data_IF_478965860402
#
_entry.id   IF_478965860402
#
_cell.length_a   1.000
_cell.length_b   1.000
_cell.length_c   1.000
_cell.angle_alpha   90.00
_cell.angle_beta   90.00
_cell.angle_gamma   90.00
#
_symmetry.space_group_name_H-M   'P 1'
#
loop_
_entity.id
_entity.type
_entity.pdbx_description
1 polymer ?
#
# COMPACT_ATOMS: atom_id res chain seq x y z
N UNK A 1 -5.06 50.00 -98.36
CA UNK A 1 -4.72 48.14 -99.19
C UNK A 1 -3.77 47.74 -98.26
N UNK A 2 -3.88 46.58 -97.50
CA UNK A 2 -3.09 45.82 -96.69
C UNK A 2 -2.08 45.96 -96.11
N UNK A 3 -0.95 46.02 -95.16
CA UNK A 3 -1.09 44.33 -94.45
C UNK A 3 -0.02 45.11 -93.22
N UNK A 4 -0.52 45.37 -91.69
CA UNK A 4 0.89 45.34 -91.12
C UNK A 4 0.33 44.37 -89.75
N UNK A 5 1.38 43.26 -89.37
CA UNK A 5 1.40 42.38 -88.55
C UNK A 5 2.36 42.70 -87.24
N UNK A 6 2.27 41.57 -86.28
CA UNK A 6 3.25 41.51 -85.29
C UNK A 6 3.35 42.46 -84.24
N UNK A 7 3.45 42.06 -82.94
CA UNK A 7 3.64 40.65 -82.37
C UNK A 7 3.75 41.35 -80.74
N UNK A 8 3.16 40.30 -79.70
CA UNK A 8 3.36 40.23 -78.20
C UNK A 8 4.53 41.37 -77.28
N UNK A 9 3.99 41.36 -76.32
CA UNK A 9 4.72 41.55 -74.72
C UNK A 9 3.72 41.23 -74.21
N UNK A 10 4.53 39.96 -73.21
CA UNK A 10 3.46 39.47 -72.22
C UNK A 10 3.59 40.32 -70.25
N UNK A 11 2.84 40.31 -69.29
CA UNK A 11 2.49 40.55 -68.19
C UNK A 11 3.33 41.19 -67.71
N UNK A 12 3.59 42.56 -67.10
CA UNK A 12 4.39 42.86 -65.63
C UNK A 12 3.34 42.25 -64.53
N UNK A 13 3.66 41.33 -63.66
CA UNK A 13 3.31 40.83 -62.55
C UNK A 13 4.02 41.43 -61.45
N UNK A 14 3.83 43.26 -60.98
CA UNK A 14 4.21 43.47 -59.52
C UNK A 14 3.48 44.28 -59.06
N UNK A 15 2.60 44.89 -59.31
CA UNK A 15 2.09 45.86 -58.55
C UNK A 15 0.75 45.53 -58.29
N UNK A 16 0.23 44.80 -58.41
CA UNK A 16 -1.68 44.74 -57.40
C UNK A 16 -1.92 43.85 -56.92
N UNK A 17 -0.37 43.29 -56.16
CA UNK A 17 -0.17 42.19 -54.70
C UNK A 17 -0.55 42.98 -53.06
N UNK A 18 0.05 44.49 -53.61
CA UNK A 18 0.12 45.17 -52.01
C UNK A 18 -1.22 45.93 -51.87
N UNK A 19 -2.55 45.88 -52.86
CA UNK A 19 -3.77 46.89 -52.47
C UNK A 19 -4.75 46.29 -51.88
N UNK A 20 -4.93 45.06 -52.34
CA UNK A 20 -5.84 43.38 -51.79
C UNK A 20 -5.40 43.14 -50.84
N UNK A 21 -4.22 43.53 -49.56
CA UNK A 21 -3.92 43.05 -48.66
C UNK A 21 -4.18 43.93 -47.44
N UNK A 22 -4.68 44.99 -47.44
CA UNK A 22 -5.44 46.06 -46.53
C UNK A 22 -6.37 45.91 -45.98
N UNK A 23 -7.73 45.57 -46.62
CA UNK A 23 -8.75 45.88 -46.62
C UNK A 23 -9.88 44.62 -46.27
N UNK A 24 -8.95 43.17 -46.25
CA UNK A 24 -9.42 42.40 -45.52
C UNK A 24 -9.43 42.01 -43.72
N UNK A 25 -8.46 42.84 -43.57
CA UNK A 25 -8.22 42.52 -41.85
C UNK A 25 -9.79 43.36 -41.11
N UNK A 26 -10.88 43.33 -41.38
CA UNK A 26 -12.09 43.83 -40.52
C UNK A 26 -13.35 43.69 -40.78
N UNK A 27 -13.87 42.59 -41.15
CA UNK A 27 -15.21 41.77 -40.65
C UNK A 27 -15.10 40.56 -41.14
N UNK A 28 -14.42 39.77 -40.36
CA UNK A 28 -15.45 38.28 -39.91
C UNK A 28 -15.07 37.98 -38.44
N UNK A 29 -15.59 38.78 -37.79
CA UNK A 29 -15.64 38.69 -36.17
C UNK A 29 -17.27 37.88 -36.76
N UNK A 30 -17.31 36.79 -35.80
CA UNK A 30 -18.63 35.43 -35.68
C UNK A 30 -18.77 35.24 -36.88
N UNK A 31 -18.23 33.79 -36.77
CA UNK A 31 -19.22 32.45 -36.90
C UNK A 31 -17.76 31.84 -37.05
N UNK A 32 -17.28 30.71 -36.44
CA UNK A 32 -17.10 29.22 -36.27
C UNK A 32 -15.99 29.00 -35.09
N UNK A 33 -16.64 29.23 -33.63
CA UNK A 33 -15.86 28.49 -32.76
C UNK A 33 -16.42 27.04 -32.86
N UNK A 34 -16.04 26.29 -33.78
CA UNK A 34 -16.19 25.03 -33.79
C UNK A 34 -15.67 24.54 -32.38
N UNK A 35 -16.49 23.50 -31.61
CA UNK A 35 -16.13 23.18 -30.29
C UNK A 35 -15.54 21.60 -31.20
N UNK A 36 -14.19 21.80 -30.94
CA UNK A 36 -13.26 20.73 -30.63
C UNK A 36 -13.94 19.72 -29.35
N UNK A 37 -15.18 19.04 -29.28
CA UNK A 37 -15.59 18.20 -28.46
C UNK A 37 -14.13 17.25 -28.54
N UNK A 38 -13.01 17.72 -27.64
CA UNK A 38 -12.50 16.40 -26.82
C UNK A 38 -13.63 16.11 -25.91
N UNK A 39 -14.06 14.75 -26.43
CA UNK A 39 -14.23 13.70 -25.61
C UNK A 39 -12.92 13.67 -24.62
N UNK A 40 -12.84 14.43 -23.68
CA UNK A 40 -12.56 14.08 -22.27
C UNK A 40 -13.51 12.74 -21.59
N UNK A 41 -13.19 11.83 -22.02
CA UNK A 41 -14.00 10.37 -21.54
C UNK A 41 -14.35 10.96 -20.10
N UNK A 42 -15.60 10.24 -19.51
CA UNK A 42 -16.22 10.74 -18.75
C UNK A 42 -15.10 10.81 -17.16
N UNK A 43 -15.03 11.89 -16.99
CA UNK A 43 -14.08 11.86 -16.09
C UNK A 43 -14.67 11.67 -14.35
N UNK A 44 -14.50 10.42 -14.37
CA UNK A 44 -15.29 9.20 -14.13
C UNK A 44 -15.64 10.49 -12.16
N UNK A 45 -17.15 10.32 -11.80
CA UNK A 45 -17.26 11.46 -11.12
C UNK A 45 -17.23 10.70 -9.42
N UNK A 46 -16.54 9.69 -9.80
CA UNK A 46 -16.44 8.62 -8.40
C UNK A 46 -15.93 8.95 -7.39
N UNK A 47 -15.40 9.36 -7.20
CA UNK A 47 -14.11 10.36 -6.11
C UNK A 47 -12.84 9.75 -6.10
N UNK A 48 -11.49 10.20 -6.00
CA UNK A 48 -10.30 10.25 -5.79
C UNK A 48 -10.32 8.49 -5.11
N UNK A 49 -10.28 7.81 -4.14
CA UNK A 49 -10.33 6.99 -3.73
C UNK A 49 -11.15 5.43 -4.16
N UNK A 50 -12.05 5.89 -5.03
CA UNK A 50 -13.07 4.93 -5.11
C UNK A 50 -12.83 3.96 -6.34
N UNK A 51 -12.48 2.98 -5.41
CA UNK A 51 -12.35 1.14 -5.96
C UNK A 51 -13.24 0.80 -7.05
N UNK A 52 -13.05 -0.09 -7.86
CA UNK A 52 -14.09 -0.85 -7.98
C UNK A 52 -14.78 -2.09 -6.95
N UNK A 53 -13.69 -2.80 -6.37
CA UNK A 53 -13.90 -3.60 -5.86
C UNK A 53 -13.75 -2.77 -4.07
N UNK A 54 -14.36 -3.53 -2.64
CA UNK A 54 -14.16 -2.93 -1.69
C UNK A 54 -12.40 -3.08 -1.14
N UNK A 55 -12.23 -2.17 -0.32
CA UNK A 55 -10.87 -1.79 0.30
C UNK A 55 -11.07 -2.93 1.55
N UNK A 56 -10.45 -3.74 1.94
CA UNK A 56 -10.32 -4.57 3.33
C UNK A 56 -9.12 -4.68 3.80
N UNK A 57 -8.99 -3.84 5.47
CA UNK A 57 -7.92 -3.22 6.10
C UNK A 57 -7.73 -4.44 7.11
N UNK A 58 -6.58 -5.32 7.16
CA UNK A 58 -6.01 -6.09 8.27
C UNK A 58 -4.94 -5.94 8.77
N UNK A 59 -4.97 -5.64 10.24
CA UNK A 59 -4.31 -5.58 11.35
C UNK A 59 -3.24 -6.85 11.13
N UNK A 60 -2.54 -6.21 12.09
CA UNK A 60 -0.84 -7.48 12.18
C UNK A 60 -0.96 -8.00 13.53
N UNK A 61 0.07 -8.41 14.49
CA UNK A 61 0.15 -8.69 15.42
C UNK A 61 -0.28 -7.84 16.80
N UNK A 62 -1.02 -8.52 17.66
CA UNK A 62 -1.56 -7.35 18.74
C UNK A 62 -2.77 -6.22 18.29
N UNK A 63 -2.90 -6.46 16.88
CA UNK A 63 -3.96 -5.23 16.23
C UNK A 63 -5.41 -5.56 17.04
N UNK A 64 -5.87 -4.46 17.29
CA UNK A 64 -7.42 -3.89 17.72
C UNK A 64 -8.19 -3.15 17.00
N UNK A 65 -9.32 -3.33 17.01
CA UNK A 65 -10.28 -2.45 16.50
C UNK A 65 -10.06 -0.82 16.80
N UNK A 66 -10.04 -0.53 18.21
CA UNK A 66 -10.00 0.82 18.93
C UNK A 66 -9.60 0.42 20.28
N UNK A 67 -8.47 1.10 20.52
CA UNK A 67 -7.38 0.88 21.86
C UNK A 67 -7.84 2.51 22.54
N UNK A 68 -8.66 2.39 23.55
CA UNK A 68 -8.89 3.58 24.22
C UNK A 68 -9.63 4.70 23.34
N UNK A 69 -10.10 4.13 22.79
CA UNK A 69 -10.46 5.74 21.52
C UNK A 69 -9.73 5.95 20.37
N UNK A 70 -8.29 4.92 19.90
CA UNK A 70 -7.58 5.10 18.88
C UNK A 70 -7.63 3.90 18.00
N UNK A 71 -7.73 4.25 16.97
CA UNK A 71 -8.19 3.20 15.65
C UNK A 71 -6.40 2.55 15.43
N UNK A 72 -6.31 1.38 15.27
CA UNK A 72 -4.99 1.18 14.39
C UNK A 72 -4.99 1.36 12.96
N UNK A 73 -5.36 1.44 12.86
CA UNK A 73 -5.95 2.46 11.25
C UNK A 73 -5.47 3.56 11.36
N UNK A 74 -5.09 4.42 11.61
CA UNK A 74 -5.53 5.87 12.57
C UNK A 74 -5.62 7.03 11.46
N UNK A 75 -7.17 7.46 10.86
CA UNK A 75 -7.20 8.03 10.25
C UNK A 75 -7.30 8.03 8.87
N UNK A 76 -7.00 6.65 8.49
CA UNK A 76 -6.52 5.76 7.48
C UNK A 76 -8.42 5.58 7.04
N UNK A 77 -9.55 4.71 7.11
CA UNK A 77 -10.52 4.42 6.70
C UNK A 77 -11.32 5.74 6.67
N UNK A 78 -11.60 7.02 7.51
CA UNK A 78 -12.04 7.90 7.25
C UNK A 78 -11.46 8.83 6.18
N UNK A 79 -10.43 9.02 6.18
CA UNK A 79 -9.48 8.91 4.98
C UNK A 79 -10.67 9.10 3.41
N UNK A 80 -10.25 7.51 3.50
CA UNK A 80 -10.58 6.58 2.32
C UNK A 80 -11.95 6.98 2.11
N UNK A 81 -12.81 6.94 2.80
CA UNK A 81 -14.37 6.40 2.52
C UNK A 81 -14.58 8.30 1.98
N UNK A 82 -13.81 8.98 2.76
CA UNK A 82 -14.40 10.80 2.41
C UNK A 82 -14.21 10.98 0.96
N UNK A 83 -12.96 9.95 0.32
CA UNK A 83 -13.22 10.04 -1.12
C UNK A 83 -13.37 9.25 -2.18
N UNK A 84 -14.53 8.05 -1.80
CA UNK A 84 -14.94 7.69 -2.35
C UNK A 84 -15.31 5.71 -2.09
N UNK A 85 -13.85 5.20 -1.77
CA UNK A 85 -13.33 4.05 -1.26
C UNK A 85 -14.74 3.15 0.06
N UNK A 86 -15.03 2.33 -0.56
CA UNK A 86 -15.90 1.22 0.19
C UNK A 86 -14.85 0.60 1.32
N UNK A 87 -14.91 0.48 2.39
CA UNK A 87 -13.86 0.39 3.09
C UNK A 87 -14.25 -0.26 4.89
N UNK A 88 -13.77 -1.54 4.64
CA UNK A 88 -14.18 -2.61 5.91
C UNK A 88 -12.72 -2.53 6.78
N UNK A 89 -12.79 -2.59 8.06
CA UNK A 89 -11.49 -2.93 8.69
C UNK A 89 -11.64 -4.74 9.26
N UNK A 90 -11.53 -5.52 9.16
CA UNK A 90 -11.59 -7.05 9.51
C UNK A 90 -11.19 -7.13 11.09
N UNK A 91 -11.43 -8.07 11.21
CA UNK A 91 -11.20 -8.36 12.88
C UNK A 91 -10.64 -10.01 13.08
N UNK A 92 -9.71 -9.83 13.48
CA UNK A 92 -9.02 -11.30 13.39
C UNK A 92 -7.84 -11.72 14.78
N UNK A 93 -7.64 -12.77 14.95
CA UNK A 93 -7.26 -13.02 16.63
C UNK A 93 -6.03 -12.24 16.66
N UNK A 94 -5.79 -11.49 17.10
CA UNK A 94 -4.85 -10.41 18.06
C UNK A 94 -3.28 -11.40 17.67
N UNK A 95 -3.23 -12.77 18.42
CA UNK A 95 -2.20 -13.48 17.99
C UNK A 95 -2.93 -14.62 17.70
N UNK A 96 -2.65 -15.91 16.49
CA UNK A 96 -2.27 -17.02 16.41
C UNK A 96 -1.48 -17.37 15.12
N UNK A 97 -1.60 -18.37 14.64
CA UNK A 97 -1.05 -18.97 13.15
C UNK A 97 -2.06 -17.75 12.12
N UNK A 98 -0.55 -17.78 10.88
CA UNK A 98 -1.45 -16.77 9.88
C UNK A 98 -2.46 -17.85 9.52
N UNK A 99 -2.57 -18.76 9.11
CA UNK A 99 -3.49 -19.60 8.61
C UNK A 99 -5.05 -19.68 9.06
N UNK A 100 -4.83 -19.82 10.56
CA UNK A 100 -6.28 -19.38 11.36
C UNK A 100 -6.53 -17.92 11.35
N UNK A 101 -5.61 -17.11 10.80
CA UNK A 101 -5.88 -15.74 11.06
C UNK A 101 -6.65 -15.78 9.46
N UNK A 102 -6.35 -16.74 8.45
CA UNK A 102 -6.47 -16.41 7.41
C UNK A 102 -8.17 -16.84 7.17
N UNK A 103 -8.18 -17.75 7.52
CA UNK A 103 -9.92 -18.57 7.86
C UNK A 103 -10.81 -17.41 8.26
N UNK A 104 -10.50 -17.00 9.40
CA UNK A 104 -11.12 -16.01 9.92
C UNK A 104 -11.50 -14.58 9.19
N UNK A 105 -10.77 -14.10 8.26
CA UNK A 105 -10.29 -13.48 7.02
C UNK A 105 -11.22 -13.44 5.92
N UNK A 106 -11.30 -15.06 5.52
CA UNK A 106 -11.95 -15.02 4.88
C UNK A 106 -13.14 -15.52 5.20
N UNK A 107 -14.04 -15.89 6.54
CA UNK A 107 -14.99 -16.09 6.36
C UNK A 107 -16.37 -14.32 6.87
N UNK A 108 -15.45 -13.41 6.74
CA UNK A 108 -15.39 -11.82 6.80
C UNK A 108 -15.72 -11.64 5.31
N UNK A 109 -14.47 -11.97 4.48
CA UNK A 109 -14.72 -11.64 3.23
C UNK A 109 -16.22 -12.21 1.91
N UNK A 110 -16.27 -13.63 2.68
CA UNK A 110 -17.50 -14.24 2.24
C UNK A 110 -18.70 -13.49 2.71
N UNK A 111 -18.75 -13.40 3.64
CA UNK A 111 -19.85 -12.36 4.23
C UNK A 111 -19.91 -11.13 3.79
N UNK A 112 -19.21 -10.64 3.38
CA UNK A 112 -18.92 -8.93 3.00
C UNK A 112 -19.24 -9.01 1.37
N UNK A 113 -18.92 -9.63 1.01
CA UNK A 113 -19.29 -10.13 -1.12
C UNK A 113 -21.00 -9.95 -0.68
N UNK A 114 -21.02 -11.23 0.16
CA UNK A 114 -22.80 -11.82 0.36
C UNK A 114 -23.67 -10.45 0.50
N UNK A 115 -22.98 -9.85 1.18
CA UNK A 115 -24.11 -8.31 1.43
C UNK A 115 -23.81 -7.22 0.99
N UNK A 116 -22.91 -6.90 -0.03
CA UNK A 116 -22.73 -5.86 -0.60
C UNK A 116 -22.86 -6.11 -2.05
N UNK A 117 -22.83 -7.80 -2.75
CA UNK A 117 -23.09 -7.96 -3.95
C UNK A 117 -21.56 -7.55 -4.96
N UNK A 118 -20.59 -7.23 -3.82
CA UNK A 118 -18.54 -7.49 -4.83
C UNK A 118 -19.17 -8.45 -5.03
N UNK A 119 -18.48 -8.60 -6.30
CA UNK A 119 -17.50 -9.98 -6.67
C UNK A 119 -15.96 -10.27 -6.17
N UNK A 120 -15.54 -9.83 -5.62
CA UNK A 120 -14.10 -9.70 -5.33
C UNK A 120 -13.62 -8.38 -3.79
N UNK A 121 -12.72 -8.75 -3.44
CA UNK A 121 -11.89 -7.31 -2.72
C UNK A 121 -10.50 -7.31 -2.46
N UNK A 122 -10.11 -5.85 -2.42
CA UNK A 122 -8.64 -5.51 -2.48
C UNK A 122 -8.15 -5.67 -1.10
N UNK A 123 -7.94 -6.72 -0.66
CA UNK A 123 -6.76 -6.73 0.55
C UNK A 123 -5.98 -5.94 1.09
N UNK A 124 -5.99 -5.44 1.92
CA UNK A 124 -4.43 -4.62 2.45
C UNK A 124 -3.95 -5.18 3.77
N UNK A 125 -3.00 -5.50 4.08
CA UNK A 125 -2.54 -6.33 5.21
C UNK A 125 -1.53 -5.44 5.86
N UNK A 126 -1.33 -5.35 7.12
CA UNK A 126 0.41 -4.61 7.87
C UNK A 126 0.20 -5.61 8.74
N UNK A 127 1.73 -5.68 8.16
CA UNK A 127 2.68 -6.73 9.62
C UNK A 127 2.35 -8.38 9.38
N UNK A 128 1.50 -9.02 10.42
CA UNK A 128 1.14 -9.93 10.35
C UNK A 128 0.08 -10.02 9.54
N UNK A 129 -0.50 -8.62 8.90
CA UNK A 129 -1.75 -8.75 8.27
C UNK A 129 -1.59 -9.31 6.55
N UNK A 130 -0.31 -8.73 6.62
CA UNK A 130 0.22 -9.21 4.85
C UNK A 130 0.41 -10.28 4.60
N UNK A 131 0.97 -11.63 5.86
CA UNK A 131 0.88 -13.34 5.79
C UNK A 131 -0.50 -13.26 5.40
N UNK A 132 -1.45 -13.10 6.19
CA UNK A 132 -3.17 -13.39 6.56
C UNK A 132 -3.48 -12.98 4.86
N UNK A 133 -3.43 -11.57 4.56
CA UNK A 133 -4.31 -11.61 3.27
C UNK A 133 -3.63 -12.09 1.97
N UNK A 134 -2.39 -12.95 2.05
CA UNK A 134 -2.07 -13.73 1.17
C UNK A 134 -2.77 -15.14 1.09
N UNK A 135 -2.69 -15.56 2.42
CA UNK A 135 -3.29 -16.71 2.87
C UNK A 135 -4.72 -16.85 1.72
N UNK A 136 -5.74 -15.68 2.11
CA UNK A 136 -7.10 -15.73 1.70
C UNK A 136 -7.01 -15.62 0.04
N UNK A 137 -5.91 -14.86 -0.39
CA UNK A 137 -5.65 -14.72 -2.05
C UNK A 137 -5.04 -16.07 -2.82
N UNK A 138 -4.53 -17.19 -1.95
CA UNK A 138 -4.12 -18.00 -2.24
C UNK A 138 -4.88 -19.05 -2.52
N UNK A 139 -5.70 -19.15 -1.18
CA UNK A 139 -6.81 -20.26 -0.92
C UNK A 139 -8.13 -19.93 -1.90
N UNK A 140 -8.74 -18.45 -2.03
CA UNK A 140 -9.84 -18.27 -2.84
C UNK A 140 -9.06 -16.97 -3.62
N UNK A 141 -8.54 -16.53 -5.14
CA UNK A 141 -7.91 -16.28 -5.96
C UNK A 141 -9.24 -15.07 -6.39
N UNK A 142 -10.43 -16.12 -6.62
CA UNK A 142 -11.53 -15.93 -7.29
C UNK A 142 -12.35 -14.95 -6.38
N UNK A 143 -11.94 -14.10 -4.86
CA UNK A 143 -12.56 -13.33 -4.45
C UNK A 143 -11.86 -12.31 -3.92
N UNK A 144 -10.45 -12.37 -4.36
CA UNK A 144 -9.27 -11.41 -4.49
C UNK A 144 -9.04 -10.92 -5.42
N UNK A 145 -9.25 -9.17 -5.80
CA UNK A 145 -8.71 -8.40 -6.35
C UNK A 145 -7.29 -8.10 -6.83
N UNK A 146 -6.76 -7.39 -5.65
CA UNK A 146 -5.68 -7.09 -4.97
C UNK A 146 -4.95 -7.91 -3.81
N UNK A 147 -3.98 -8.36 -3.58
CA UNK A 147 -3.57 -8.14 -1.74
C UNK A 147 -2.34 -7.70 -2.18
N UNK A 148 -2.35 -6.29 -1.27
CA UNK A 148 -1.35 -5.34 -0.15
C UNK A 148 -0.52 -5.46 0.47
N UNK A 149 0.66 -5.85 0.80
CA UNK A 149 1.75 -5.85 2.15
C UNK A 149 2.23 -4.74 2.79
N UNK A 150 2.07 -4.01 3.53
CA UNK A 150 2.77 -3.06 4.41
C UNK A 150 3.39 -3.30 5.22
N UNK A 151 4.75 -2.88 5.42
CA UNK A 151 5.67 -3.74 6.64
C UNK A 151 5.52 -5.34 7.01
N UNK A 152 5.28 -6.00 5.81
CA UNK A 152 4.28 -7.49 6.07
C UNK A 152 5.45 -8.43 6.10
N UNK A 153 5.49 -9.43 7.90
CA UNK A 153 6.39 -10.47 7.51
C UNK A 153 6.65 -11.15 6.75
N UNK A 154 6.43 -11.39 5.80
CA UNK A 154 6.56 -11.81 4.65
C UNK A 154 7.64 -13.04 4.53
N UNK A 155 8.76 -12.86 5.06
CA UNK A 155 10.22 -13.94 4.74
C UNK A 155 10.53 -13.60 6.67
N UNK A 156 9.70 -13.51 7.56
CA UNK A 156 10.31 -13.39 9.03
C UNK A 156 10.78 -12.26 9.64
N UNK A 157 10.51 -12.52 11.06
CA UNK A 157 11.36 -11.21 11.71
C UNK A 157 12.75 -11.37 12.21
N UNK A 158 13.48 -10.79 12.42
CA UNK A 158 14.76 -11.24 13.36
C UNK A 158 14.46 -10.51 14.95
N UNK A 159 13.45 -10.10 14.82
CA UNK A 159 13.46 -10.05 16.31
C UNK A 159 12.49 -11.21 16.91
N UNK A 160 11.44 -11.47 16.00
CA UNK A 160 11.09 -12.98 16.50
C UNK A 160 11.53 -14.53 16.59
N UNK A 161 12.82 -14.43 15.19
CA UNK A 161 13.77 -15.41 16.04
C UNK A 161 14.68 -15.42 17.09
N UNK A 162 14.82 -14.02 17.49
CA UNK A 162 16.36 -13.55 18.70
C UNK A 162 14.61 -14.30 19.92
N UNK A 163 13.62 -13.72 19.95
CA UNK A 163 12.90 -14.00 20.72
C UNK A 163 12.39 -16.06 21.20
N UNK A 164 12.37 -16.29 19.77
CA UNK A 164 12.06 -17.91 19.95
C UNK A 164 13.74 -18.71 20.59
N UNK A 165 14.44 -17.95 20.41
CA UNK A 165 15.65 -18.59 20.28
C UNK A 165 15.69 -18.59 21.95
N UNK A 166 16.49 -20.20 22.24
CA UNK A 166 16.93 -20.04 24.00
C UNK A 166 18.30 -19.32 23.87
N UNK A 167 18.64 -18.35 24.90
CA UNK A 167 19.69 -17.76 24.82
C UNK A 167 20.66 -17.84 26.27
N UNK A 168 21.86 -18.50 25.73
CA UNK A 168 22.76 -18.82 26.71
C UNK A 168 22.90 -17.62 27.96
N UNK A 169 22.78 -18.14 29.46
CA UNK A 169 22.55 -17.16 30.49
C UNK A 169 24.19 -16.64 30.24
N UNK A 170 24.23 -14.68 30.77
CA UNK A 170 25.94 -14.38 30.94
C UNK A 170 26.10 -14.19 29.42
N UNK A 171 25.43 -14.61 28.41
CA UNK A 171 26.21 -14.06 27.17
C UNK A 171 25.78 -13.01 26.62
N UNK A 172 26.90 -11.92 25.88
CA UNK A 172 26.71 -10.74 24.94
C UNK A 172 25.03 -10.82 24.42
N UNK A 173 24.54 -11.99 23.77
CA UNK A 173 23.22 -12.16 23.12
C UNK A 173 22.07 -12.01 24.51
N UNK A 174 22.35 -12.02 25.48
CA UNK A 174 21.21 -11.98 26.26
C UNK A 174 20.71 -10.71 26.99
N UNK A 175 22.14 -10.17 27.20
CA UNK A 175 21.88 -8.22 27.48
C UNK A 175 21.17 -7.75 26.02
N UNK A 176 21.52 -7.97 25.14
CA UNK A 176 20.24 -7.76 23.79
C UNK A 176 19.40 -8.52 24.45
N UNK A 177 19.06 -9.46 24.17
CA UNK A 177 17.32 -10.32 24.33
C UNK A 177 16.87 -9.31 25.08
N UNK A 178 17.17 -9.30 26.72
CA UNK A 178 16.81 -8.26 27.85
C UNK A 178 15.63 -6.98 27.11
N UNK A 179 17.14 -6.31 26.30
CA UNK A 179 16.41 -4.83 26.04
C UNK A 179 15.17 -5.35 24.85
N UNK A 180 15.16 -5.73 24.20
CA UNK A 180 14.21 -6.45 22.78
C UNK A 180 13.40 -6.70 23.62
N UNK A 181 13.33 -7.62 24.70
CA UNK A 181 12.11 -7.98 25.50
C UNK A 181 11.29 -6.91 26.25
N UNK A 182 12.57 -5.66 26.82
CA UNK A 182 11.82 -4.86 27.01
C UNK A 182 11.06 -3.85 25.87
N UNK A 183 11.34 -3.61 24.86
CA UNK A 183 11.19 -2.96 24.24
C UNK A 183 9.52 -3.34 23.42
N UNK A 184 9.64 -4.87 23.15
CA UNK A 184 8.55 -5.53 22.79
C UNK A 184 7.20 -5.55 24.00
N UNK A 185 7.76 -5.84 25.41
CA UNK A 185 6.80 -5.38 26.96
C UNK A 185 6.00 -3.71 26.15
N UNK A 186 7.08 -3.02 26.24
CA UNK A 186 6.49 -1.18 25.95
C UNK A 186 5.59 -1.31 25.08
N UNK A 187 5.63 -1.89 23.65
CA UNK A 187 4.70 -1.86 22.63
C UNK A 187 3.01 -2.18 23.07
N UNK A 188 3.77 -3.77 23.73
CA UNK A 188 2.17 -4.62 24.19
C UNK A 188 1.18 -3.53 25.26
N UNK A 189 2.25 -3.09 26.14
CA UNK A 189 1.58 -2.42 26.98
C UNK A 189 0.71 -1.13 26.55
N UNK A 190 1.02 -0.67 25.08
CA UNK A 190 1.10 0.23 24.65
C UNK A 190 -0.44 0.32 23.83
N UNK A 191 -0.69 -0.99 23.21
CA UNK A 191 -1.15 -1.33 21.76
C UNK A 191 -1.99 -2.53 22.47
N UNK A 192 -1.61 -3.22 23.83
CA UNK A 192 -2.86 -4.34 23.47
C UNK A 192 -4.25 -3.76 23.78
N UNK A 193 -5.13 -4.27 23.20
CA UNK A 193 -6.44 -4.11 22.99
C UNK A 193 -6.66 -5.78 22.94
N UNK A 194 -8.09 -6.29 24.12
CA UNK A 194 -8.73 -7.56 23.82
C UNK A 194 -9.85 -7.97 22.26
N UNK A 195 -9.38 -9.09 21.92
CA UNK A 195 -10.78 -9.60 20.91
C UNK A 195 -10.87 -11.10 21.77
N UNK A 196 -12.25 -10.87 21.55
CA UNK A 196 -13.46 -12.08 22.18
C UNK A 196 -12.60 -13.56 20.81
N UNK A 197 -11.74 -13.49 20.26
CA UNK A 197 -11.36 -14.36 18.68
C UNK A 197 -10.10 -15.47 19.60
N UNK A 198 -9.78 -16.64 19.45
CA UNK A 198 -9.26 -17.30 19.46
C UNK A 198 -7.63 -16.94 20.22
N UNK A 199 -6.66 -16.75 21.14
CA UNK A 199 -5.46 -16.52 20.90
C UNK A 199 -4.49 -17.05 21.44
N UNK A 200 -3.92 -17.60 20.44
CA UNK A 200 -2.45 -18.62 20.60
C UNK A 200 -1.46 -17.36 20.55
N UNK A 201 -0.18 -16.97 21.16
CA UNK A 201 1.35 -16.08 21.35
C UNK A 201 2.15 -17.01 20.71
N UNK A 202 2.22 -18.30 20.94
CA UNK A 202 2.89 -19.05 20.78
C UNK A 202 3.02 -19.09 19.08
N UNK A 203 1.85 -19.75 19.03
CA UNK A 203 1.69 -19.70 17.24
C UNK A 203 1.96 -18.66 16.90
N UNK A 204 1.90 -17.51 16.89
CA UNK A 204 1.98 -16.15 15.78
C UNK A 204 3.62 -15.98 15.89
N UNK A 205 3.96 -16.19 17.48
CA UNK A 205 5.61 -16.04 17.57
C UNK A 205 5.83 -16.76 16.40
N UNK A 206 5.86 -18.28 16.31
CA UNK A 206 6.09 -19.59 15.29
C UNK A 206 6.01 -19.00 13.89
N UNK A 207 4.94 -17.99 13.50
CA UNK A 207 4.44 -17.71 12.39
C UNK A 207 5.44 -16.78 11.66
N UNK A 208 5.82 -15.78 13.07
CA UNK A 208 6.42 -14.63 12.75
C UNK A 208 8.51 -14.83 12.46
N UNK A 209 8.54 -16.12 13.05
CA UNK A 209 10.26 -16.38 12.87
C UNK A 209 10.48 -16.34 11.17
N UNK A 210 11.60 -16.31 10.98
CA UNK A 210 12.15 -16.62 9.44
C UNK A 210 11.96 -18.16 9.02
N UNK A 211 12.04 -19.23 9.79
CA UNK A 211 11.81 -20.30 9.88
C UNK A 211 9.74 -20.60 9.34
N UNK A 212 9.61 -19.97 10.07
CA UNK A 212 7.84 -20.46 10.10
C UNK A 212 7.17 -19.23 8.61
N UNK A 213 7.54 -18.19 8.88
CA UNK A 213 7.49 -17.50 7.54
C UNK A 213 7.86 -18.03 6.28
N UNK A 214 8.98 -19.03 6.12
CA UNK A 214 9.75 -19.61 5.19
C UNK A 214 8.50 -20.99 5.13
N UNK A 215 8.42 -21.53 6.11
CA UNK A 215 7.48 -22.80 5.79
C UNK A 215 5.84 -22.22 5.42
N UNK A 216 5.53 -21.24 5.76
CA UNK A 216 4.04 -20.44 4.95
C UNK A 216 4.27 -20.07 3.80
N UNK A 217 5.38 -19.85 2.93
CA UNK A 217 5.93 -19.31 1.90
C UNK A 217 5.55 -20.37 1.33
N UNK A 218 5.95 -21.88 1.49
CA UNK A 218 6.34 -23.62 0.55
C UNK A 218 4.66 -23.54 0.41
N UNK A 219 3.89 -23.12 1.09
CA UNK A 219 2.55 -23.68 0.63
C UNK A 219 1.74 -22.35 -0.16
N UNK A 220 2.14 -21.26 0.24
CA UNK A 220 1.48 -20.00 -0.85
C UNK A 220 2.12 -19.13 -0.77
N UNK A 221 2.94 -19.08 -2.25
CA UNK A 221 4.51 -18.68 -3.00
C UNK A 221 3.74 -16.97 -3.79
N UNK A 222 2.64 -17.31 -3.37
CA UNK A 222 2.19 -16.08 -4.86
C UNK A 222 2.62 -14.67 -4.48
N UNK A 223 2.98 -14.10 -5.32
CA UNK A 223 3.55 -12.21 -5.13
C UNK A 223 5.14 -12.66 -4.35
N UNK A 224 5.79 -14.11 -3.34
CA UNK A 224 6.96 -14.22 -3.15
C UNK A 224 8.14 -14.04 -4.03
N UNK A 225 8.93 -12.81 -3.71
CA UNK A 225 10.38 -12.49 -3.99
C UNK A 225 10.85 -13.52 -4.45
N UNK A 226 11.69 -14.22 -5.19
CA UNK A 226 12.30 -15.58 -5.84
C UNK A 226 14.24 -15.50 -5.20
N UNK A 227 14.49 -13.84 -5.25
CA UNK A 227 15.43 -13.08 -4.49
C UNK A 227 15.26 -13.01 -3.30
N UNK A 228 16.84 -12.85 -2.64
CA UNK A 228 16.32 -11.95 -1.08
C UNK A 228 15.63 -10.79 -0.81
N UNK A 229 15.92 -9.66 -1.70
CA UNK A 229 15.39 -8.49 -1.50
C UNK A 229 14.73 -7.93 -3.21
N UNK A 230 14.78 -8.72 -3.42
CA UNK A 230 13.85 -8.42 -5.23
C UNK A 230 12.41 -8.53 -4.97
N UNK A 231 11.71 -7.91 -5.89
CA UNK A 231 10.23 -8.10 -6.30
C UNK A 231 9.71 -9.26 -6.82
N UNK A 232 8.58 -9.81 -6.12
CA UNK A 232 7.64 -10.86 -6.97
C UNK A 232 6.94 -10.67 -7.83
N UNK A 233 6.29 -11.77 -8.36
CA UNK A 233 5.65 -11.85 -9.06
C UNK A 233 4.31 -10.65 -9.28
N UNK A 234 4.25 -9.86 -9.99
CA UNK A 234 2.78 -8.77 -9.80
C UNK A 234 1.12 -8.86 -9.88
N UNK A 235 1.09 -10.51 -10.46
CA UNK A 235 0.18 -11.37 -10.72
C UNK A 235 -0.03 -12.28 -11.17
N UNK A 236 -0.54 -12.96 -9.85
CA UNK A 236 -0.35 -14.65 -9.66
C UNK A 236 -2.37 -14.65 -9.88
N UNK A 237 -2.77 -16.08 -10.69
CA UNK A 237 -3.94 -16.36 -10.22
C UNK A 237 -5.29 -15.43 -10.50
N UNK A 238 -4.91 -14.18 -11.41
CA UNK A 238 -5.78 -13.37 -11.44
C UNK A 238 -5.84 -12.21 -10.43
N UNK A 239 -5.09 -12.45 -9.01
CA UNK A 239 -4.27 -11.44 -7.79
C UNK A 239 -3.56 -10.42 -8.15
N UNK A 240 -3.38 -9.59 -7.86
CA UNK A 240 -2.33 -8.18 -8.24
C UNK A 240 -1.69 -8.07 -6.55
N UNK A 241 -0.39 -8.24 -6.46
CA UNK A 241 0.19 -7.99 -5.31
C UNK A 241 1.23 -6.77 -5.58
N UNK A 242 1.37 -6.27 -4.35
CA UNK A 242 1.81 -4.96 -4.03
C UNK A 242 2.39 -4.85 -2.50
N UNK A 243 3.37 -4.26 -2.44
CA UNK A 243 3.90 -3.94 -1.45
C UNK A 243 4.42 -2.74 -0.80
N UNK A 244 4.53 -1.75 0.63
CA UNK A 244 5.48 -1.07 0.66
C UNK A 244 5.81 -1.14 2.32
N UNK A 245 7.22 -0.11 2.44
CA UNK A 245 7.81 -0.44 3.85
C UNK A 245 8.55 0.49 4.18
N UNK A 246 8.42 0.83 5.57
CA UNK A 246 9.74 1.83 5.90
C UNK A 246 11.03 1.21 6.57
N UNK A 247 11.95 2.29 6.43
CA UNK A 247 13.43 1.69 6.38
C UNK A 247 14.28 2.62 7.56
N UNK A 248 13.18 3.22 8.42
CA UNK A 248 13.81 4.14 9.73
C UNK A 248 13.23 3.74 11.15
N UNK A 249 13.73 3.14 12.22
CA UNK A 249 13.58 2.91 13.44
C UNK A 249 13.30 3.67 14.14
N UNK A 250 13.62 4.97 14.64
CA UNK A 250 13.35 6.52 14.87
C UNK A 250 12.85 7.43 13.54
N UNK A 251 11.84 7.96 14.16
CA UNK A 251 11.31 9.27 13.20
C UNK A 251 11.16 10.57 13.87
N UNK A 252 10.40 10.64 14.96
CA UNK A 252 9.63 11.31 15.78
C UNK A 252 10.07 11.28 17.20
N UNK A 253 10.73 12.12 17.73
CA UNK A 253 10.72 12.38 19.14
C UNK A 253 9.76 12.58 20.12
N UNK A 254 8.69 13.00 19.78
CA UNK A 254 7.61 13.18 20.55
C UNK A 254 6.69 12.16 20.90
N UNK A 255 6.51 10.40 19.73
CA UNK A 255 6.03 9.54 19.75
C UNK A 255 7.02 8.84 20.98
N UNK A 256 5.74 7.94 21.66
CA UNK A 256 7.02 7.38 22.71
C UNK A 256 7.09 5.92 22.16
N UNK A 257 6.64 5.76 21.29
CA UNK A 257 6.72 4.12 20.51
C UNK A 257 7.87 4.64 19.96
N UNK A 258 9.01 4.96 18.93
CA UNK A 258 9.73 5.73 18.93
C UNK A 258 11.14 4.86 19.32
N UNK A 259 11.21 5.13 20.89
CA UNK A 259 12.18 4.81 21.42
C UNK A 259 12.55 2.81 21.74
N UNK A 260 11.10 2.07 21.50
CA UNK A 260 10.88 0.92 21.12
C UNK A 260 11.10 0.47 20.12
N UNK A 261 10.94 1.04 18.89
CA UNK A 261 11.46 0.76 17.75
C UNK A 261 12.67 0.88 17.03
N UNK A 262 13.38 1.69 17.99
CA UNK A 262 14.72 1.80 17.49
C UNK A 262 15.19 0.97 18.75
N UNK A 263 15.22 0.19 19.63
CA UNK A 263 15.20 -0.97 20.58
C UNK A 263 15.43 -1.78 19.81
N UNK A 264 14.12 -2.43 19.14
CA UNK A 264 13.83 -3.24 18.23
C UNK A 264 14.89 -3.19 16.87
N UNK A 265 15.09 -2.63 16.88
CA UNK A 265 16.13 -2.23 15.24
C UNK A 265 17.45 -2.69 15.43
N UNK A 266 17.70 -2.86 16.77
CA UNK A 266 19.36 -3.72 16.80
C UNK A 266 18.99 -5.11 16.77
N UNK A 267 17.38 -5.50 16.34
CA UNK A 267 17.97 -7.34 15.56
C UNK A 267 18.30 -7.23 14.23
N UNK A 268 18.53 -5.86 13.82
CA UNK A 268 18.77 -5.70 12.05
C UNK A 268 20.06 -5.56 11.92
N UNK A 269 20.81 -6.05 10.85
CA UNK A 269 22.19 -5.96 10.29
C UNK A 269 21.98 -4.98 9.29
N UNK A 270 20.50 -4.59 8.83
CA UNK A 270 19.86 -3.84 7.81
C UNK A 270 19.22 -3.34 8.01
N UNK A 271 18.39 -2.44 6.83
CA UNK A 271 17.40 -1.13 6.76
C UNK A 271 16.13 -2.15 7.98
N UNK A 272 15.48 -1.66 8.30
CA UNK A 272 14.10 -2.42 9.08
C UNK A 272 13.37 -0.85 9.64
N UNK A 273 12.19 -1.51 9.67
CA UNK A 273 11.16 -0.08 10.41
C UNK A 273 11.37 -0.52 11.80
N UNK A 274 11.89 -0.97 12.23
CA UNK A 274 11.84 -1.94 13.71
C UNK A 274 11.65 -2.86 13.85
N UNK A 275 10.62 -3.72 13.48
CA UNK A 275 9.80 -5.15 13.52
C UNK A 275 10.27 -6.01 12.45
N UNK A 276 10.61 -5.42 11.48
CA UNK A 276 10.53 -6.30 10.06
C UNK A 276 11.59 -5.44 9.18
N UNK A 277 12.59 -6.51 8.55
CA UNK A 277 13.88 -5.73 7.56
C UNK A 277 12.68 -5.76 6.17
N UNK A 278 13.41 -4.41 5.63
CA UNK A 278 13.09 -3.93 4.47
C UNK A 278 12.87 -4.89 3.36
N UNK A 279 13.69 -6.07 3.04
CA UNK A 279 13.92 -7.21 1.90
C UNK A 279 12.96 -8.47 2.30
N UNK A 280 12.51 -8.43 3.69
CA UNK A 280 11.55 -9.10 4.42
C UNK A 280 9.77 -8.99 4.01
N UNK A 281 10.10 -7.49 3.80
CA UNK A 281 8.37 -6.98 3.83
C UNK A 281 8.09 -7.10 2.28
N UNK A 282 9.11 -7.36 1.16
CA UNK A 282 8.60 -7.28 -0.13
C UNK A 282 7.62 -8.64 -0.65
N UNK A 283 6.75 -7.80 -1.46
CA UNK A 283 5.81 -9.11 -1.54
C UNK A 283 5.25 -8.25 -3.67
N UNK A 284 5.29 -8.68 -4.39
CA UNK A 284 4.86 -8.69 -5.77
C UNK A 284 5.55 -7.21 -6.18
N UNK A 285 4.99 -6.26 -6.78
CA UNK A 285 4.89 -4.59 -7.11
C UNK A 285 5.88 -4.08 -5.48
N UNK A 286 6.76 -4.29 -5.45
CA UNK A 286 7.29 -3.07 -4.70
C UNK A 286 7.10 -1.43 -5.16
N UNK A 287 6.29 -0.76 -4.02
CA UNK A 287 5.62 0.22 -4.44
C UNK A 287 7.17 1.57 -3.63
N UNK A 288 7.51 0.86 -2.74
CA UNK A 288 8.95 1.35 -2.24
C UNK A 288 9.24 0.85 -1.12
N UNK A 289 10.58 0.91 -0.51
CA UNK A 289 11.09 -0.22 0.34
C UNK A 289 11.68 0.94 1.82
N UNK A 290 11.99 2.12 1.27
CA UNK A 290 12.82 2.91 2.37
C UNK A 290 12.02 4.20 2.84
N UNK A 291 10.83 4.38 2.81
CA UNK A 291 10.24 5.33 3.59
C UNK A 291 10.58 5.86 5.05
N UNK A 292 10.82 7.15 5.06
CA UNK A 292 10.82 7.54 6.89
C UNK A 292 9.95 7.16 7.91
N UNK A 293 9.56 5.88 7.80
CA UNK A 293 8.52 5.02 8.64
C UNK A 293 8.83 4.35 9.41
N UNK A 294 9.05 4.17 10.68
CA UNK A 294 9.06 2.86 11.75
C UNK A 294 7.97 1.95 11.65
N UNK A 295 7.63 0.89 12.22
CA UNK A 295 6.61 0.28 11.79
C UNK A 295 4.86 0.44 12.17
N UNK A 296 5.17 1.88 13.16
CA UNK A 296 4.49 2.32 14.02
C UNK A 296 3.39 3.36 12.64
N UNK A 297 4.46 3.73 12.45
CA UNK A 297 4.20 5.11 11.48
C UNK A 297 3.67 4.78 9.96
N UNK A 298 3.84 3.04 9.44
CA UNK A 298 3.27 2.90 8.27
C UNK A 298 1.93 2.86 8.84
N UNK A 299 0.93 2.40 9.91
CA UNK A 299 -0.60 2.84 10.55
C UNK A 299 -0.63 4.24 10.64
N UNK A 300 0.13 5.19 10.50
CA UNK A 300 -0.28 6.60 11.19
C UNK A 300 -0.34 6.94 12.14
N UNK A 301 0.04 5.77 13.18
CA UNK A 301 0.08 5.17 14.51
C UNK A 301 1.74 5.72 15.35
N UNK A 302 1.85 6.45 16.30
CA UNK A 302 0.84 6.71 17.41
C UNK A 302 0.05 7.91 17.28
N UNK A 303 -0.82 8.14 16.76
CA UNK A 303 -1.40 9.43 16.76
C UNK A 303 -1.45 10.15 15.84
N UNK A 304 -1.10 9.88 14.89
CA UNK A 304 -0.35 10.38 14.15
C UNK A 304 0.88 11.09 14.12
N UNK A 305 1.82 10.63 14.77
CA UNK A 305 2.90 11.53 15.05
C UNK A 305 3.78 10.88 14.69
N UNK A 306 4.27 11.25 13.52
CA UNK A 306 5.35 10.38 12.33
C UNK A 306 6.35 11.55 11.85
N UNK A 307 7.41 10.94 10.87
CA UNK A 307 8.31 11.95 10.57
C UNK A 307 7.55 12.74 9.94
N UNK A 308 8.55 14.13 10.19
CA UNK A 308 7.86 15.75 9.47
C UNK A 308 8.05 15.47 7.89
N UNK A 309 9.25 15.33 7.65
CA UNK A 309 9.82 15.37 6.19
C UNK A 309 9.67 14.33 5.40
N UNK A 310 8.78 13.24 5.58
CA UNK A 310 8.62 12.27 4.75
C UNK A 310 6.84 12.29 4.34
N UNK A 311 6.20 11.40 3.23
CA UNK A 311 5.10 11.00 2.77
C UNK A 311 4.35 11.01 3.75
N UNK A 312 3.39 11.85 4.57
CA UNK A 312 2.30 10.94 5.29
C UNK A 312 1.79 9.30 4.69
N UNK A 313 1.82 8.89 6.22
CA UNK A 313 0.92 7.84 6.05
C UNK A 313 -0.04 7.78 5.23
N UNK A 314 -0.94 8.30 5.17
CA UNK A 314 -2.84 8.40 5.18
C UNK A 314 -2.43 8.95 3.79
N UNK A 315 -1.70 9.75 3.42
CA UNK A 315 -1.38 10.00 1.97
C UNK A 315 -0.95 8.73 0.82
N UNK A 316 -0.21 7.69 1.17
CA UNK A 316 0.10 6.47 1.03
C UNK A 316 -0.83 5.67 0.67
N UNK A 317 -1.77 5.27 1.80
CA UNK A 317 -2.89 4.48 1.43
C UNK A 317 -4.47 5.51 0.01
N UNK A 318 -3.85 6.40 0.74
CA UNK A 318 -5.00 7.64 -0.56
C UNK A 318 -4.04 7.13 -1.98
N UNK A 319 -3.48 7.15 -1.95
CA UNK A 319 -2.37 7.12 -3.24
C UNK A 319 -2.85 6.08 -4.00
N UNK A 320 -2.34 4.65 -3.28
CA UNK A 320 -2.31 3.11 -3.78
C UNK A 320 -4.02 3.08 -4.13
N UNK A 321 -5.54 3.40 -3.29
CA UNK A 321 -6.57 3.18 -3.36
C UNK A 321 -6.85 3.81 -4.84
N UNK A 322 -6.42 4.83 -5.10
CA UNK A 322 -6.38 5.55 -6.16
C UNK A 322 -5.82 4.28 -7.53
N UNK A 323 -4.12 4.17 -7.42
CA UNK A 323 -3.66 3.29 -8.10
C UNK A 323 -4.35 1.71 -8.35
N UNK A 324 -5.19 1.49 -7.46
CA UNK A 324 -6.46 0.27 -7.47
C UNK A 324 -6.77 0.44 -8.24
N UNK A 325 -7.65 1.81 -8.35
CA UNK A 325 -9.09 2.62 -8.95
C UNK A 325 -8.48 2.72 -10.57
N UNK A 326 -7.54 3.24 -10.75
CA UNK A 326 -6.99 3.17 -12.23
C UNK A 326 -6.54 2.34 -12.65
N UNK A 327 -6.57 1.06 -11.61
CA UNK A 327 -6.06 -0.53 -12.57
C UNK A 327 -7.56 -1.32 -13.18
N UNK A 328 -8.86 -0.77 -12.77
CA UNK A 328 -10.15 -1.24 -12.95
C UNK A 328 -10.42 -2.10 -11.44
N UNK A 329 -9.80 -2.22 -10.48
CA UNK A 329 -9.66 -2.57 -9.77
C UNK A 329 -10.46 -2.14 -8.60
#
# INVERSE_FOLDING_TARGET
MSVFFMKHRSPNKKEDHLKNKLLLSALCLFSSLSLASTSAGALDQTGYTHTKYPIVLVHGLFGFDTLAGVDYFYGIPQSLTKDGATVYVAQVSATNSTELRGEQLLEQVETLLAATGAEKVNLIGHSHGGPTVRYVASVRPDLVASATSIGGVNKGSAVADLVRNTIPQDSVTEALAVKLADGLVTLINLLSGGSDLEQDALASLDALTTQGSLAFNQNYPEGIPTTECGEGDYEVNGVRYYSWTGASTFTNALDPTDAAMMVLGLAFDGPSDGLVGTCSAHLGKVIRDDYKMNHLDEINGLLGIHHLFETDPVTLYRQHANRLKLQGL
#
